data_IF_046619631199
#
_entry.id   IF_046619631199
#
_cell.length_a   1.000
_cell.length_b   1.000
_cell.length_c   1.000
_cell.angle_alpha   90.00
_cell.angle_beta   90.00
_cell.angle_gamma   90.00
#
_symmetry.space_group_name_H-M   'P 1'
#
loop_
_entity.id
_entity.type
_entity.pdbx_description
1 polymer ?
#
# COMPACT_ATOMS: atom_id res chain seq x y z
N UNK A 1 -15.07 -24.70 12.91
CA UNK A 1 -13.89 -24.06 13.08
C UNK A 1 -13.68 -23.08 12.27
N UNK A 2 -13.05 -21.69 13.02
CA UNK A 2 -13.19 -20.42 12.36
C UNK A 2 -11.99 -20.48 11.01
N UNK A 3 -12.33 -19.92 10.21
CA UNK A 3 -11.38 -20.35 9.13
C UNK A 3 -9.99 -19.39 9.63
N UNK A 4 -8.70 -19.54 8.62
CA UNK A 4 -7.12 -19.40 9.28
C UNK A 4 -7.15 -18.00 8.17
N UNK A 5 -6.80 -16.96 8.44
CA UNK A 5 -6.33 -16.26 7.59
C UNK A 5 -4.82 -15.53 8.22
N UNK A 6 -3.83 -16.03 7.27
CA UNK A 6 -2.23 -15.78 7.02
C UNK A 6 -2.26 -14.21 6.68
N UNK A 7 -2.00 -13.33 7.39
CA UNK A 7 -1.64 -11.87 7.27
C UNK A 7 0.12 -11.65 7.29
N UNK A 8 0.75 -11.37 6.20
CA UNK A 8 2.02 -10.68 5.76
C UNK A 8 2.27 -9.00 5.96
N UNK A 9 3.29 -8.28 6.85
CA UNK A 9 3.37 -6.58 6.71
C UNK A 9 2.08 -6.55 7.86
N UNK A 10 1.57 -7.42 8.80
CA UNK A 10 0.49 -7.22 9.98
C UNK A 10 0.80 -6.01 10.62
N UNK A 11 2.39 -5.99 10.56
CA UNK A 11 2.60 -4.63 11.79
C UNK A 11 2.56 -3.32 11.28
N UNK A 12 2.75 -3.28 9.96
CA UNK A 12 2.72 -2.41 9.21
C UNK A 12 0.96 -1.18 9.13
N UNK A 13 1.45 -0.28 8.66
CA UNK A 13 -0.34 0.40 9.00
C UNK A 13 -1.38 0.02 7.77
N UNK A 14 -1.35 -0.40 6.59
CA UNK A 14 -2.13 -1.41 5.94
C UNK A 14 -2.47 -2.61 6.81
N UNK A 15 -1.17 -3.33 7.21
CA UNK A 15 -1.49 -4.41 7.75
C UNK A 15 -2.48 -4.62 9.09
N UNK A 16 -2.30 -3.54 10.02
CA UNK A 16 -3.03 -2.94 11.24
C UNK A 16 -4.74 -3.41 10.90
N UNK A 17 -5.62 -2.23 9.84
CA UNK A 17 -6.61 -2.58 9.62
C UNK A 17 -6.88 -3.62 8.76
N UNK A 18 -6.06 -4.63 8.03
CA UNK A 18 -6.26 -5.94 7.36
C UNK A 18 -6.69 -6.92 8.93
N UNK A 19 -6.17 -6.75 10.16
CA UNK A 19 -6.20 -7.74 10.88
C UNK A 19 -7.35 -7.27 11.86
N UNK A 20 -7.82 -6.01 11.84
CA UNK A 20 -9.05 -5.87 12.61
C UNK A 20 -9.97 -6.38 11.84
N UNK A 21 -10.11 -5.99 10.29
CA UNK A 21 -11.33 -6.54 9.60
C UNK A 21 -11.33 -8.28 9.26
N UNK A 22 -10.24 -8.54 9.69
CA UNK A 22 -10.28 -10.11 9.32
C UNK A 22 -11.04 -10.77 11.17
N UNK A 23 -10.27 -10.05 11.88
CA UNK A 23 -10.84 -10.51 13.14
C UNK A 23 -12.66 -9.87 13.33
N UNK A 24 -12.99 -8.87 12.95
CA UNK A 24 -14.67 -8.20 12.49
C UNK A 24 -15.16 -9.86 11.54
N UNK A 25 -14.70 -9.50 11.04
CA UNK A 25 -14.92 -11.01 9.86
C UNK A 25 -15.35 -12.23 10.72
N UNK A 26 -14.50 -12.62 11.98
CA UNK A 26 -14.89 -13.70 12.51
C UNK A 26 -13.85 -14.75 12.11
N UNK A 27 -12.38 -14.71 11.59
CA UNK A 27 -11.99 -15.20 11.39
C UNK A 27 -10.54 -15.43 12.28
N UNK A 28 -10.00 -17.13 12.30
CA UNK A 28 -8.89 -17.14 13.16
C UNK A 28 -7.37 -16.10 12.36
N UNK A 29 -7.13 -15.19 13.13
CA UNK A 29 -5.81 -14.24 12.94
C UNK A 29 -5.00 -14.32 12.69
N UNK A 30 -3.59 -14.78 11.84
CA UNK A 30 -2.35 -15.16 12.21
C UNK A 30 -1.44 -14.33 11.39
N UNK A 31 -0.84 -13.36 12.28
CA UNK A 31 0.17 -12.19 12.02
C UNK A 31 1.16 -12.65 11.78
N UNK A 32 2.15 -12.85 10.71
CA UNK A 32 3.65 -12.50 10.38
C UNK A 32 4.18 -11.23 10.48
N UNK A 33 4.81 -11.44 11.28
CA UNK A 33 6.23 -10.22 11.84
C UNK A 33 6.85 -10.48 11.84
N UNK A 34 7.89 -9.73 11.67
CA UNK A 34 9.66 -9.83 12.13
C UNK A 34 9.92 -9.86 13.13
N UNK A 35 10.98 -10.77 13.93
CA UNK A 35 11.39 -10.17 15.27
C UNK A 35 11.81 -8.66 15.69
N UNK A 36 12.06 -8.23 14.77
CA UNK A 36 12.45 -7.14 14.79
C UNK A 36 11.33 -5.62 14.35
N UNK A 37 9.98 -6.18 14.41
CA UNK A 37 8.83 -5.30 14.24
C UNK A 37 7.76 -4.52 15.61
N UNK A 38 7.98 -3.67 15.19
CA UNK A 38 7.52 -2.98 17.16
C UNK A 38 5.45 -3.72 16.50
N UNK A 39 5.70 -4.32 17.57
CA UNK A 39 3.85 -4.80 17.93
C UNK A 39 3.06 -4.35 18.32
N UNK A 40 3.30 -3.35 19.83
CA UNK A 40 2.73 -3.16 20.30
C UNK A 40 1.09 -2.44 20.46
N UNK A 41 1.36 -1.85 19.42
CA UNK A 41 -0.33 -1.85 18.64
C UNK A 41 -1.30 -2.86 18.37
N UNK A 42 -0.76 -3.71 17.84
CA UNK A 42 -1.38 -5.50 17.81
C UNK A 42 -1.86 -5.67 18.87
N UNK A 43 -1.14 -5.89 20.10
CA UNK A 43 -1.07 -6.78 21.20
C UNK A 43 -3.18 -6.41 21.98
N UNK A 44 -3.69 -5.54 21.62
CA UNK A 44 -5.09 -5.29 22.11
C UNK A 44 -5.94 -6.64 21.25
N UNK A 45 -5.05 -6.94 20.29
CA UNK A 45 -6.12 -8.03 19.75
C UNK A 45 -5.83 -9.26 19.83
N UNK A 46 -7.06 -10.68 19.61
CA UNK A 46 -6.77 -11.83 20.02
C UNK A 46 -6.19 -12.69 18.35
N UNK A 47 -4.97 -12.66 18.42
CA UNK A 47 -4.42 -12.81 17.10
C UNK A 47 -3.28 -13.97 17.82
N UNK A 48 -2.90 -14.91 16.65
CA UNK A 48 -1.61 -15.15 16.87
C UNK A 48 -0.60 -14.50 16.19
N UNK A 49 0.98 -14.71 16.62
CA UNK A 49 2.05 -14.18 16.18
C UNK A 49 2.49 -15.54 15.32
N UNK A 50 3.17 -15.59 13.98
CA UNK A 50 4.10 -16.16 12.82
C UNK A 50 5.23 -15.28 12.72
N UNK A 51 6.26 -16.09 12.01
CA UNK A 51 7.44 -15.75 11.39
C UNK A 51 7.75 -16.57 10.14
N UNK A 52 7.90 -15.83 9.21
CA UNK A 52 7.96 -16.92 7.76
C UNK A 52 9.69 -16.56 7.32
N UNK A 53 10.11 -17.56 7.25
CA UNK A 53 11.54 -17.05 6.54
C UNK A 53 11.15 -17.41 4.99
N UNK A 54 11.51 -16.28 4.40
CA UNK A 54 10.99 -16.39 3.15
C UNK A 54 11.99 -16.74 2.25
N UNK A 55 13.44 -16.46 2.65
CA UNK A 55 14.54 -17.17 2.06
C UNK A 55 14.75 -18.53 1.75
N UNK A 56 13.77 -20.15 2.89
CA UNK A 56 13.59 -21.38 2.55
C UNK A 56 12.47 -21.78 2.58
N UNK A 57 12.39 -22.17 1.48
CA UNK A 57 11.23 -22.55 0.66
C UNK A 57 10.56 -23.87 1.32
N UNK A 58 11.32 -24.51 1.76
CA UNK A 58 10.85 -26.06 2.57
C UNK A 58 10.29 -25.64 3.88
N UNK A 59 10.53 -24.54 4.93
CA UNK A 59 10.42 -24.04 5.75
C UNK A 59 8.75 -23.04 5.70
N UNK A 60 8.45 -22.39 4.59
CA UNK A 60 7.40 -21.89 4.24
C UNK A 60 6.57 -23.13 4.26
N UNK A 61 6.44 -23.99 2.90
CA UNK A 61 5.74 -25.45 2.94
C UNK A 61 5.39 -25.97 4.39
N UNK A 62 6.47 -26.59 5.33
CA UNK A 62 5.97 -26.73 6.88
C UNK A 62 5.15 -25.90 7.31
N UNK A 63 5.68 -24.82 7.54
CA UNK A 63 4.98 -23.54 8.49
C UNK A 63 3.09 -23.71 8.02
N UNK A 64 3.41 -23.60 6.42
CA UNK A 64 1.65 -23.54 5.73
C UNK A 64 0.85 -24.83 6.01
N UNK A 65 1.78 -26.13 5.99
CA UNK A 65 0.98 -27.32 6.13
C UNK A 65 0.54 -27.63 7.74
N UNK A 66 1.58 -26.75 8.72
CA UNK A 66 1.55 -26.94 10.20
C UNK A 66 0.20 -25.94 10.43
N UNK A 67 0.12 -24.76 10.04
CA UNK A 67 -1.31 -24.28 10.52
C UNK A 67 -2.42 -24.15 9.60
N UNK A 68 -2.85 -24.98 8.29
CA UNK A 68 -3.71 -25.11 7.72
C UNK A 68 -3.93 -23.90 7.54
N UNK A 69 -3.84 -22.67 7.01
CA UNK A 69 -4.51 -21.67 6.38
C UNK A 69 -5.33 -21.75 5.05
N UNK A 70 -6.60 -20.87 5.42
CA UNK A 70 -7.48 -20.62 4.16
C UNK A 70 -7.51 -19.60 3.30
N UNK A 71 -6.66 -18.47 3.87
CA UNK A 71 -6.68 -17.60 3.54
C UNK A 71 -5.34 -17.13 3.10
N UNK A 72 -4.49 -16.68 2.37
CA UNK A 72 -3.42 -15.21 2.68
C UNK A 72 -3.86 -14.08 2.35
N UNK A 73 -3.46 -12.94 2.87
CA UNK A 73 -3.09 -11.73 2.83
C UNK A 73 -1.84 -11.11 2.52
N UNK A 74 -1.34 -11.29 1.52
CA UNK A 74 0.41 -10.94 1.42
C UNK A 74 0.29 -9.08 1.35
N UNK A 75 0.26 -8.89 2.34
CA UNK A 75 1.18 -7.00 2.69
C UNK A 75 2.29 -6.57 2.58
N UNK A 76 2.99 -7.60 2.72
CA UNK A 76 4.49 -7.31 3.07
C UNK A 76 5.11 -6.69 2.04
N UNK A 77 6.04 -5.83 2.37
CA UNK A 77 6.63 -5.05 1.15
C UNK A 77 7.16 -3.93 1.71
N UNK A 78 9.00 -3.54 1.26
CA UNK A 78 9.21 -2.09 1.27
C UNK A 78 8.56 -1.34 0.15
N UNK A 79 8.35 -0.05 1.44
CA UNK A 79 8.29 1.17 0.34
C UNK A 79 9.53 2.13 0.59
N UNK A 80 10.46 1.52 0.96
CA UNK A 80 12.18 2.37 1.36
C UNK A 80 13.31 1.26 1.30
N UNK A 81 13.98 1.65 0.37
CA UNK A 81 15.08 0.23 -0.21
C UNK A 81 16.59 1.60 -0.53
N UNK A 82 17.91 1.16 -0.13
CA UNK A 82 18.56 1.85 -0.79
C UNK A 82 18.95 1.30 -2.27
N UNK A 83 18.46 0.06 -2.78
CA UNK A 83 19.09 -0.15 -3.94
C UNK A 83 17.45 -0.96 -4.54
N UNK A 84 17.94 -1.25 -6.03
CA UNK A 84 16.37 -1.69 -6.90
C UNK A 84 16.47 -3.26 -6.55
N UNK A 85 17.68 -3.81 -6.08
CA UNK A 85 18.04 -5.52 -5.97
C UNK A 85 17.52 -5.91 -4.39
N UNK A 86 17.34 -4.55 -3.59
CA UNK A 86 16.44 -4.83 -2.30
C UNK A 86 15.02 -4.91 -2.50
N UNK A 87 14.63 -4.04 -3.16
CA UNK A 87 13.10 -4.30 -3.64
C UNK A 87 12.70 -5.06 -4.57
N UNK A 88 13.29 -5.72 -5.50
CA UNK A 88 13.39 -7.15 -6.67
C UNK A 88 13.14 -8.13 -5.53
N UNK A 89 14.71 -8.15 -4.34
CA UNK A 89 14.55 -9.33 -3.85
C UNK A 89 13.12 -9.50 -2.88
N UNK A 90 12.94 -8.57 -2.26
CA UNK A 90 11.56 -8.34 -0.80
C UNK A 90 10.89 -8.16 -1.68
N UNK A 91 10.17 -7.13 -2.58
CA UNK A 91 8.50 -7.06 -2.71
C UNK A 91 8.22 -8.30 -4.11
N UNK A 92 9.26 -8.64 -4.74
CA UNK A 92 9.16 -10.02 -5.38
C UNK A 92 9.49 -11.37 -5.32
N UNK A 93 10.85 -11.40 -4.78
CA UNK A 93 11.27 -12.45 -4.87
C UNK A 93 10.36 -13.27 -3.38
N UNK A 94 10.60 -12.55 -2.41
CA UNK A 94 9.48 -13.07 -1.14
C UNK A 94 7.93 -13.25 -1.43
N UNK A 95 7.48 -12.71 -2.13
CA UNK A 95 6.09 -13.00 -2.53
C UNK A 95 5.60 -13.94 -3.54
N UNK A 96 7.12 -14.36 -4.04
CA UNK A 96 7.24 -15.39 -5.21
C UNK A 96 7.64 -16.75 -4.57
N UNK A 97 8.36 -16.78 -3.36
CA UNK A 97 8.91 -17.49 -2.66
C UNK A 97 7.52 -17.70 -1.66
N UNK A 98 6.67 -16.99 -1.32
CA UNK A 98 5.50 -17.80 -0.27
C UNK A 98 4.13 -18.26 -1.49
N UNK A 99 4.07 -17.74 -2.57
CA UNK A 99 2.87 -18.17 -3.43
C UNK A 99 3.36 -19.21 -4.00
N UNK A 100 4.95 -19.99 -4.08
CA UNK A 100 4.86 -20.98 -4.37
C UNK A 100 5.25 -21.81 -3.42
N UNK A 101 5.27 -21.93 -2.32
CA UNK A 101 4.94 -22.58 -0.94
C UNK A 101 3.50 -23.00 -1.02
N UNK A 102 2.85 -21.89 -1.09
CA UNK A 102 1.51 -21.64 -0.90
C UNK A 102 0.19 -22.94 -2.01
N UNK A 103 1.03 -22.72 -3.34
CA UNK A 103 0.79 -23.69 -4.54
C UNK A 103 1.07 -25.44 -3.98
N UNK A 104 2.40 -25.18 -3.28
CA UNK A 104 2.99 -26.46 -3.04
C UNK A 104 2.67 -27.70 -2.01
N UNK A 105 2.11 -26.49 -0.99
CA UNK A 105 1.83 -27.21 0.37
C UNK A 105 0.02 -27.56 0.00
N UNK A 106 -0.01 -28.77 1.32
CA UNK A 106 -1.34 -29.07 1.25
C UNK A 106 -2.51 -28.72 2.29
N UNK A 107 -2.86 -27.77 1.84
CA UNK A 107 -3.47 -26.45 2.87
C UNK A 107 -4.74 -26.18 1.87
N UNK A 108 -5.78 -25.88 2.84
CA UNK A 108 -7.20 -26.02 2.11
C UNK A 108 -7.56 -24.40 1.74
N UNK A 109 -6.28 -23.61 0.96
CA UNK A 109 -6.51 -22.68 0.40
C UNK A 109 -7.59 -21.86 -0.87
N UNK A 110 -8.22 -20.80 -0.05
CA UNK A 110 -9.18 -20.53 -0.70
C UNK A 110 -9.10 -19.42 -1.45
N UNK A 111 -8.01 -18.59 -1.12
CA UNK A 111 -8.20 -17.15 -1.79
C UNK A 111 -6.23 -16.95 -1.33
N UNK A 112 -5.80 -16.51 -2.16
CA UNK A 112 -4.20 -15.93 -1.72
C UNK A 112 -4.47 -14.17 -2.56
N UNK A 113 -4.69 -13.00 -2.10
CA UNK A 113 -4.70 -11.70 -2.04
C UNK A 113 -3.66 -11.41 -1.86
N UNK A 114 -3.04 -11.04 -3.33
CA UNK A 114 -1.95 -9.77 -3.11
C UNK A 114 -2.06 -8.14 -3.06
N UNK A 115 -1.31 -7.36 -2.39
CA UNK A 115 -1.32 -6.28 -1.41
C UNK A 115 -0.24 -5.58 -2.93
N UNK A 116 -0.43 -5.33 -4.18
CA UNK A 116 0.48 -5.01 -5.12
C UNK A 116 0.10 -3.02 -4.80
N UNK A 117 0.54 -2.82 -5.74
CA UNK A 117 0.17 -0.75 -5.88
C UNK A 117 -0.26 -0.64 -7.70
N UNK A 118 -0.88 0.34 -7.61
CA UNK A 118 -0.90 1.35 -8.63
C UNK A 118 0.43 1.99 -9.24
N UNK A 119 1.53 2.07 -8.72
CA UNK A 119 2.77 2.60 -9.16
C UNK A 119 3.18 1.28 -9.90
N UNK A 120 3.16 0.17 -9.66
CA UNK A 120 3.20 -0.92 -10.89
C UNK A 120 2.54 -1.07 -11.65
N UNK A 121 1.95 -0.10 -12.52
CA UNK A 121 0.88 0.30 -13.84
C UNK A 121 2.16 1.37 -13.94
N UNK A 122 2.31 2.84 -12.88
CA UNK A 122 2.98 3.98 -12.96
C UNK A 122 2.14 4.79 -13.37
N UNK A 123 2.64 6.14 -13.70
CA UNK A 123 1.26 7.26 -14.29
C UNK A 123 1.32 7.13 -15.79
N UNK A 124 0.56 7.69 -16.05
CA UNK A 124 -0.17 8.40 -17.14
C UNK A 124 0.53 9.91 -17.73
N UNK A 125 0.36 10.66 -18.71
CA UNK A 125 0.59 11.71 -19.66
C UNK A 125 -0.87 12.29 -18.91
N UNK A 126 -0.69 13.35 -18.51
CA UNK A 126 -1.60 14.51 -18.27
C UNK A 126 -2.87 14.27 -19.39
N UNK A 127 -2.56 14.79 -20.27
CA UNK A 127 -3.43 14.93 -21.49
C UNK A 127 -4.34 13.63 -21.85
N UNK A 128 -4.20 12.93 -20.90
CA UNK A 128 -4.44 11.21 -21.12
C UNK A 128 -6.14 11.64 -20.99
N UNK A 129 -7.26 11.50 -21.45
CA UNK A 129 -8.24 11.45 -20.96
C UNK A 129 -8.69 10.17 -20.00
N UNK A 130 -8.58 9.22 -20.41
CA UNK A 130 -8.43 7.79 -19.67
C UNK A 130 -7.82 7.41 -18.50
N UNK A 131 -8.90 7.42 -17.59
CA UNK A 131 -7.91 7.07 -16.25
C UNK A 131 -6.98 5.49 -16.28
N UNK A 132 -6.22 5.16 -15.53
CA UNK A 132 -5.22 4.12 -15.71
C UNK A 132 -6.30 3.02 -15.68
N UNK A 133 -6.63 2.22 -15.83
CA UNK A 133 -7.40 1.00 -16.01
C UNK A 133 -6.32 -0.46 -15.58
N UNK A 134 -7.41 -1.52 -15.76
CA UNK A 134 -6.41 -3.03 -15.45
C UNK A 134 -5.58 -3.22 -16.58
N UNK A 135 -6.04 -2.60 -17.78
CA UNK A 135 -5.16 -2.93 -19.37
C UNK A 135 -4.50 -1.96 -19.53
N UNK A 136 -4.35 -1.09 -18.79
CA UNK A 136 -3.06 -0.02 -18.94
C UNK A 136 -1.60 -0.84 -19.02
N UNK A 137 -1.20 0.01 -20.04
CA UNK A 137 0.37 -0.41 -20.45
C UNK A 137 1.52 -0.14 -19.33
N UNK A 138 1.86 -1.22 -18.18
CA UNK A 138 2.74 -0.76 -17.14
C UNK A 138 3.92 0.12 -17.65
N UNK A 139 4.43 1.04 -16.96
CA UNK A 139 5.41 2.14 -17.14
C UNK A 139 5.93 2.52 -16.21
N UNK A 140 5.92 1.91 -14.97
CA UNK A 140 6.77 1.82 -13.81
C UNK A 140 7.65 2.80 -13.64
N UNK A 141 7.72 3.77 -12.98
CA UNK A 141 8.72 5.30 -12.94
C UNK A 141 9.32 5.36 -11.37
N UNK A 142 9.62 3.90 -10.52
CA UNK A 142 10.42 3.95 -9.53
C UNK A 142 10.51 2.24 -9.47
N UNK A 143 11.75 2.08 -8.59
CA UNK A 143 12.24 0.83 -7.95
C UNK A 143 11.55 0.09 -7.75
N UNK A 144 10.16 0.86 -6.73
CA UNK A 144 9.60 0.30 -5.87
C UNK A 144 8.40 0.06 -7.07
N UNK A 145 7.45 0.59 -7.98
CA UNK A 145 6.82 0.19 -8.87
C UNK A 145 7.17 -1.05 -9.93
N UNK A 146 8.39 -0.89 -9.92
CA UNK A 146 8.82 -2.00 -11.21
C UNK A 146 8.57 -3.59 -10.22
N UNK A 147 9.00 -3.38 -8.68
CA UNK A 147 9.28 -4.46 -7.96
C UNK A 147 8.13 -5.20 -7.86
N UNK A 148 7.09 -4.19 -7.90
CA UNK A 148 5.35 -4.38 -7.61
C UNK A 148 5.15 -4.93 -8.93
N UNK A 149 5.45 -4.47 -9.90
CA UNK A 149 5.44 -5.70 -11.23
C UNK A 149 5.90 -6.42 -11.50
N UNK A 150 6.97 -6.36 -11.14
CA UNK A 150 7.67 -8.06 -11.19
C UNK A 150 7.07 -9.23 -10.12
N UNK A 151 6.92 -8.67 -8.84
CA UNK A 151 5.63 -9.64 -8.14
C UNK A 151 4.47 -10.22 -9.11
N UNK A 152 3.85 -9.29 -9.52
CA UNK A 152 2.45 -9.60 -9.86
C UNK A 152 2.75 -10.53 -11.93
N UNK A 153 4.17 -10.48 -12.32
CA UNK A 153 4.28 -11.11 -13.25
C UNK A 153 4.44 -12.66 -12.76
N UNK A 154 5.84 -12.57 -11.60
CA UNK A 154 5.82 -14.14 -10.54
C UNK A 154 4.20 -14.58 -10.49
N UNK A 155 3.47 -14.20 -9.86
CA UNK A 155 2.11 -14.38 -9.65
C UNK A 155 1.19 -14.94 -10.31
N UNK A 156 1.16 -14.35 -11.72
CA UNK A 156 0.63 -15.03 -13.08
C UNK A 156 0.91 -15.89 -13.48
N UNK A 157 2.11 -16.36 -13.56
CA UNK A 157 2.83 -17.69 -14.03
C UNK A 157 2.13 -19.03 -13.04
N UNK A 158 1.61 -18.24 -12.15
CA UNK A 158 1.27 -19.55 -11.07
C UNK A 158 -0.48 -20.42 -11.15
N UNK A 159 -0.77 -20.59 -12.22
CA UNK A 159 -2.50 -20.87 -12.60
C UNK A 159 -3.30 -21.34 -11.30
N UNK A 160 -2.38 -22.53 -10.60
CA UNK A 160 -3.10 -22.71 -9.37
C UNK A 160 -3.21 -22.42 -8.45
N UNK A 161 -2.87 -20.96 -8.37
CA UNK A 161 -3.21 -20.48 -7.66
C UNK A 161 -4.49 -19.35 -7.15
N UNK A 162 -5.21 -19.49 -6.20
CA UNK A 162 -6.24 -18.56 -6.18
C UNK A 162 -6.42 -17.34 -5.56
N UNK A 163 -5.70 -16.87 -7.00
CA UNK A 163 -5.20 -15.02 -6.84
C UNK A 163 -6.06 -14.28 -7.08
N UNK A 164 -6.14 -12.74 -6.20
CA UNK A 164 -6.32 -11.78 -6.76
C UNK A 164 -5.28 -10.72 -6.51
N UNK A 165 -4.95 -9.69 -7.50
CA UNK A 165 -4.04 -8.84 -7.00
C UNK A 165 -5.14 -7.29 -6.38
N UNK A 166 -4.49 -6.81 -5.80
CA UNK A 166 -4.64 -5.73 -5.40
C UNK A 166 -3.79 -4.47 -5.97
N UNK A 167 -4.30 -2.98 -6.44
CA UNK A 167 -3.43 -2.09 -7.17
C UNK A 167 -3.70 -0.60 -6.19
N UNK A 168 -3.61 -0.61 -5.02
CA UNK A 168 -4.30 0.52 -3.86
C UNK A 168 -3.39 1.99 -4.64
N UNK A 169 -4.10 2.85 -4.43
CA UNK A 169 -3.30 3.84 -5.21
C UNK A 169 -2.82 4.62 -3.60
N UNK A 170 -2.53 5.68 -3.32
CA UNK A 170 -2.24 6.75 -1.94
C UNK A 170 -3.07 6.29 -0.67
N UNK A 171 -2.72 5.01 -0.18
CA UNK A 171 -3.82 4.78 1.06
C UNK A 171 -3.08 5.74 2.09
N UNK A 172 -4.63 6.50 2.62
CA UNK A 172 -4.01 7.42 3.74
C UNK A 172 -5.33 6.77 4.81
N UNK A 173 -4.96 7.21 6.11
CA UNK A 173 -5.75 6.80 7.28
C UNK A 173 -4.85 7.10 8.68
N UNK A 174 -5.70 6.76 9.75
CA UNK A 174 -4.99 6.58 11.15
C UNK A 174 -3.87 5.68 11.20
N UNK A 175 -2.51 6.14 11.67
CA UNK A 175 -1.40 5.08 11.61
C UNK A 175 -0.37 5.44 10.46
N UNK A 176 -1.22 6.27 9.31
CA UNK A 176 -0.09 6.60 8.45
C UNK A 176 1.42 7.47 8.49
N UNK A 177 2.49 7.18 8.47
CA UNK A 177 3.57 7.71 8.52
C UNK A 177 3.39 8.88 7.28
N UNK A 178 3.81 8.25 6.21
CA UNK A 178 4.49 9.88 5.33
C UNK A 178 3.58 10.68 4.95
N UNK A 179 2.56 10.75 4.56
CA UNK A 179 1.41 11.45 4.28
C UNK A 179 1.11 12.07 6.11
N UNK A 180 1.20 11.55 7.12
CA UNK A 180 1.44 12.63 8.25
C UNK A 180 2.09 13.89 8.21
N UNK A 181 3.48 13.58 7.54
CA UNK A 181 4.83 14.49 7.76
C UNK A 181 4.22 15.44 6.83
N UNK A 182 3.42 15.16 5.49
CA UNK A 182 2.63 16.44 5.31
C UNK A 182 1.83 17.21 5.70
N UNK A 183 1.01 16.31 6.46
CA UNK A 183 -0.31 16.92 7.59
C UNK A 183 0.07 17.75 8.28
N UNK A 184 1.13 17.29 9.07
CA UNK A 184 2.47 18.19 10.22
C UNK A 184 2.59 19.52 9.30
N UNK A 185 3.85 19.26 8.36
CA UNK A 185 3.65 20.25 7.87
C UNK A 185 2.75 21.52 7.34
N UNK A 186 1.47 21.08 7.04
CA UNK A 186 0.38 21.85 6.63
C UNK A 186 -0.12 22.32 8.18
N UNK A 187 0.27 21.53 9.37
CA UNK A 187 -0.53 21.96 10.69
C UNK A 187 0.62 22.91 11.05
N UNK A 188 1.90 22.84 10.79
CA UNK A 188 2.74 24.31 10.98
C UNK A 188 3.20 24.91 10.02
N UNK A 189 2.06 25.54 8.99
CA UNK A 189 2.10 26.53 8.45
C UNK A 189 2.49 26.80 7.22
N UNK A 190 3.41 25.80 6.74
CA UNK A 190 3.86 25.41 5.30
C UNK A 190 3.35 24.26 4.43
N UNK A 191 3.29 24.83 3.02
CA UNK A 191 2.47 24.01 2.07
C UNK A 191 3.51 23.80 0.98
N UNK A 192 4.06 22.92 0.59
CA UNK A 192 5.27 23.32 -0.44
C UNK A 192 4.70 22.29 -1.79
N UNK A 193 4.93 22.08 -2.32
CA UNK A 193 5.14 22.07 -4.04
C UNK A 193 6.38 21.60 -4.66
N UNK A 194 6.69 20.46 -5.19
CA UNK A 194 7.15 20.15 -6.56
C UNK A 194 6.63 20.82 -7.40
N UNK A 195 7.39 21.67 -8.46
CA UNK A 195 6.91 22.46 -9.66
C UNK A 195 5.66 22.84 -9.51
N UNK A 196 4.99 23.75 -10.31
CA UNK A 196 4.29 24.22 -10.62
C UNK A 196 3.48 23.25 -11.54
N UNK A 197 3.49 22.31 -12.47
CA UNK A 197 2.65 21.50 -13.16
C UNK A 197 1.25 21.12 -12.52
N UNK A 198 0.12 21.04 -13.45
CA UNK A 198 -0.73 20.25 -13.07
C UNK A 198 -0.96 18.94 -12.32
N UNK A 199 -1.18 18.45 -11.84
CA UNK A 199 -1.60 16.88 -11.36
C UNK A 199 -2.89 16.38 -10.75
N UNK A 200 -3.09 15.45 -11.58
CA UNK A 200 -4.11 14.26 -10.92
C UNK A 200 -3.61 13.05 -10.04
N UNK A 201 -4.76 13.19 -9.32
CA UNK A 201 -4.13 12.08 -8.21
C UNK A 201 -5.52 11.18 -7.69
N UNK A 202 -5.40 9.88 -6.94
CA UNK A 202 -6.64 9.63 -6.22
C UNK A 202 -6.23 8.56 -5.01
N UNK A 203 -6.76 8.59 -4.04
CA UNK A 203 -6.63 7.97 -2.82
C UNK A 203 -7.41 6.99 -2.25
N UNK A 204 -7.25 6.04 -1.67
CA UNK A 204 -7.53 5.37 -0.75
C UNK A 204 -7.67 5.30 0.54
N UNK A 205 -8.55 5.77 1.53
CA UNK A 205 -8.95 5.42 2.61
C UNK A 205 -8.82 3.50 2.93
N UNK A 206 -7.94 3.78 4.34
CA UNK A 206 -7.53 2.57 4.70
C UNK A 206 -8.23 1.50 4.93
N UNK A 207 -9.76 1.75 5.71
CA UNK A 207 -10.69 0.98 5.52
C UNK A 207 -11.46 0.35 4.48
N UNK A 208 -11.50 1.35 3.68
CA UNK A 208 -12.31 0.89 2.27
C UNK A 208 -11.28 -0.06 1.50
N UNK A 209 -9.87 0.34 1.70
CA UNK A 209 -8.53 -0.99 1.24
C UNK A 209 -8.89 -1.85 1.78
N UNK A 210 -9.06 -2.11 3.57
CA UNK A 210 -9.66 -3.67 4.16
C UNK A 210 -10.70 -4.21 3.64
N UNK A 211 -11.86 -3.50 3.44
CA UNK A 211 -13.06 -3.93 2.78
C UNK A 211 -13.11 -4.76 1.42
N UNK A 212 -12.06 -3.84 0.24
CA UNK A 212 -11.54 -4.38 -0.56
C UNK A 212 -10.92 -5.73 -0.83
N UNK A 213 -10.22 -6.09 0.16
CA UNK A 213 -9.25 -7.39 0.80
C UNK A 213 -10.47 -8.08 1.02
N UNK A 214 -11.54 -8.05 1.79
CA UNK A 214 -12.32 -8.77 2.82
C UNK A 214 -13.29 -9.30 1.71
N UNK A 215 -13.77 -8.50 0.52
CA UNK A 215 -14.39 -9.00 -0.89
C UNK A 215 -13.87 -9.36 -1.41
N UNK A 216 -12.39 -9.39 -1.63
CA UNK A 216 -11.62 -10.22 -2.69
C UNK A 216 -11.20 -11.42 -2.06
N UNK A 217 -11.27 -11.49 -0.83
CA UNK A 217 -11.53 -13.15 -0.03
C UNK A 217 -12.34 -13.81 -0.48
N UNK A 218 -13.73 -13.38 -0.22
CA UNK A 218 -15.21 -13.79 -0.62
C UNK A 218 -14.84 -14.39 -1.66
N UNK A 219 -14.43 -13.85 -2.91
CA UNK A 219 -14.69 -13.81 -4.19
C UNK A 219 -14.55 -15.45 -4.72
N UNK A 220 -15.16 -15.77 -5.99
CA UNK A 220 -14.86 -17.21 -6.90
C UNK A 220 -14.30 -16.22 -8.14
N UNK A 221 -14.03 -15.50 -8.24
CA UNK A 221 -12.82 -14.58 -9.28
C UNK A 221 -11.49 -15.15 -8.84
N UNK A 222 -10.24 -15.38 -9.95
CA UNK A 222 -9.16 -15.39 -9.67
C UNK A 222 -8.37 -15.17 -10.77
N UNK A 223 -7.03 -14.66 -10.95
CA UNK A 223 -5.95 -14.74 -12.04
C UNK A 223 -6.45 -13.21 -12.58
N UNK A 224 -6.86 -12.09 -11.60
CA UNK A 224 -7.51 -10.90 -11.57
C UNK A 224 -6.91 -9.77 -11.15
N UNK A 225 -6.43 -8.42 -11.72
CA UNK A 225 -6.22 -7.42 -10.34
C UNK A 225 -7.26 -6.39 -11.00
N UNK A 226 -7.10 -5.87 -9.61
CA UNK A 226 -7.87 -4.78 -9.73
C UNK A 226 -7.34 -3.09 -9.18
N UNK A 227 -7.57 -2.30 -9.45
CA UNK A 227 -7.23 -0.49 -9.23
C UNK A 227 -8.27 -0.54 -8.26
N UNK A 228 -7.40 -0.41 -6.78
CA UNK A 228 -8.63 0.67 -5.47
C UNK A 228 -8.04 1.88 -5.23
N UNK A 229 -9.25 2.86 -5.42
CA UNK A 229 -9.28 3.87 -5.38
C UNK A 229 -10.55 4.64 -4.47
N UNK A 230 -11.05 5.77 -3.98
CA UNK A 230 -12.27 5.91 -3.87
C UNK A 230 -13.14 6.34 -4.80
N UNK A 231 -12.60 6.84 -6.03
CA UNK A 231 -13.14 6.32 -7.24
C UNK A 231 -13.29 7.47 -7.75
N UNK A 232 -12.81 8.75 -6.86
CA UNK A 232 -12.32 10.27 -7.17
C UNK A 232 -11.53 10.85 -7.72
N UNK A 233 -11.57 11.89 -8.43
CA UNK A 233 -10.11 12.32 -8.76
C UNK A 233 -10.23 13.95 -8.36
N UNK A 234 -8.81 13.88 -7.81
CA UNK A 234 -8.05 15.13 -7.25
C UNK A 234 -7.26 15.51 -7.73
N UNK A 235 -7.20 16.95 -7.83
CA UNK A 235 -5.95 17.81 -8.24
C UNK A 235 -4.82 17.80 -6.82
N UNK A 236 -3.63 18.44 -7.24
CA UNK A 236 -2.45 18.26 -6.28
C UNK A 236 -2.58 19.05 -4.81
N UNK A 237 -3.79 19.81 -5.12
CA UNK A 237 -3.83 20.83 -3.49
C UNK A 237 -5.47 20.14 -3.03
N UNK A 238 -5.50 19.60 -3.24
CA UNK A 238 -7.02 18.16 -2.51
C UNK A 238 -6.85 18.12 -1.40
N UNK A 239 -5.66 17.09 -0.71
CA UNK A 239 -5.30 16.67 0.28
C UNK A 239 -4.53 18.22 0.96
N UNK A 240 -4.41 19.01 0.96
CA UNK A 240 -3.68 20.60 1.79
C UNK A 240 -5.39 21.16 1.94
N UNK A 241 -5.88 21.48 0.90
CA UNK A 241 -6.84 22.34 1.04
C UNK A 241 -8.11 21.78 1.63
N UNK A 242 -8.69 20.86 1.55
CA UNK A 242 -9.48 20.08 2.55
C UNK A 242 -8.84 19.92 4.14
N UNK A 243 -7.40 19.52 4.18
CA UNK A 243 -6.76 19.19 5.60
C UNK A 243 -6.67 20.78 6.10
N UNK A 244 -6.29 22.06 5.64
CA UNK A 244 -6.51 23.33 6.34
C UNK A 244 -7.47 23.56 6.55
N UNK A 245 -8.67 23.25 6.47
CA UNK A 245 -10.19 23.50 6.60
C UNK A 245 -10.63 22.78 7.81
N UNK A 246 -10.26 21.22 7.72
CA UNK A 246 -10.57 20.58 9.17
C UNK A 246 -9.85 20.65 9.93
N UNK A 247 -8.46 21.23 10.01
CA UNK A 247 -7.53 22.01 11.20
C UNK A 247 -8.36 23.35 11.40
N UNK A 248 -8.48 23.88 10.60
CA UNK A 248 -9.13 25.52 11.05
C UNK A 248 -7.47 26.24 10.80
N UNK A 249 -6.59 25.78 9.91
CA UNK A 249 -5.44 26.56 9.88
C UNK A 249 -5.24 27.03 8.29
N UNK A 250 -4.03 27.74 8.37
CA UNK A 250 -3.51 28.83 7.26
C UNK A 250 -2.19 28.26 6.79
N UNK A 251 -2.09 28.04 5.62
CA UNK A 251 -0.53 27.83 5.70
C UNK A 251 -0.02 28.77 4.10
N UNK A 252 1.32 28.83 3.86
CA UNK A 252 2.10 29.57 2.57
C UNK A 252 2.54 28.65 2.19
N UNK A 253 1.83 28.47 0.69
CA UNK A 253 2.18 28.01 -0.11
C UNK A 253 3.46 28.07 -0.69
N UNK A 254 4.16 27.17 -1.43
CA UNK A 254 5.49 27.22 -2.22
C UNK A 254 5.73 26.50 -2.46
N UNK A 255 6.19 26.78 -4.05
CA UNK A 255 6.43 26.01 -5.29
C UNK A 255 7.96 25.91 -5.24
N UNK A 256 8.55 24.83 -5.37
CA UNK A 256 9.52 24.41 -5.17
C UNK A 256 10.19 24.13 -7.11
N UNK A 257 11.17 24.76 -7.81
CA UNK A 257 11.63 24.16 -9.12
C UNK A 257 12.19 22.88 -8.91
N UNK A 258 12.29 21.84 -9.55
CA UNK A 258 12.15 20.63 -9.96
C UNK A 258 14.13 20.51 -9.73
N UNK A 259 14.88 21.51 -9.91
CA UNK A 259 15.98 21.82 -10.11
C UNK A 259 16.80 21.71 -8.50
N UNK A 260 15.73 22.67 -7.75
CA UNK A 260 15.94 22.73 -5.96
C UNK A 260 15.84 21.52 -5.59
N UNK A 261 14.32 20.75 -5.50
CA UNK A 261 14.09 19.83 -5.25
C UNK A 261 15.67 18.75 -5.63
N UNK A 262 15.85 18.07 -6.68
CA UNK A 262 17.09 17.17 -6.59
C UNK A 262 18.03 17.58 -6.23
N UNK A 263 18.14 19.36 -6.17
CA UNK A 263 19.67 19.02 -4.89
C UNK A 263 19.63 19.04 -3.71
N UNK A 264 18.32 19.37 -3.37
CA UNK A 264 17.82 18.76 -1.80
C UNK A 264 18.41 16.90 -1.50
N UNK A 265 17.18 16.36 -2.50
CA UNK A 265 17.40 14.78 -2.79
C UNK A 265 18.90 14.38 -2.53
N UNK A 266 19.51 15.09 -3.51
CA UNK A 266 21.14 14.44 -3.60
C UNK A 266 21.52 14.58 -2.22
N UNK A 267 21.71 15.76 -1.84
CA UNK A 267 22.41 16.28 -0.51
C UNK A 267 21.93 15.27 0.60
N UNK A 268 20.51 15.21 0.77
CA UNK A 268 20.08 14.12 1.56
C UNK A 268 20.38 12.71 1.46
N UNK A 269 20.33 12.14 0.43
CA UNK A 269 21.13 10.90 0.14
C UNK A 269 22.50 10.96 0.64
N UNK A 270 23.24 11.91 -0.21
CA UNK A 270 24.67 12.03 0.77
C UNK A 270 24.77 12.09 2.43
N UNK A 271 23.96 13.08 2.77
CA UNK A 271 23.75 12.73 4.27
C UNK A 271 23.72 11.05 5.24
N UNK A 272 22.65 10.73 4.61
CA UNK A 272 21.89 9.43 4.97
C UNK A 272 22.86 8.12 4.17
N UNK A 273 24.32 7.94 3.35
CA UNK A 273 24.82 7.14 2.51
C UNK A 273 25.69 6.48 3.48
N UNK A 274 25.80 6.81 4.89
CA UNK A 274 26.21 5.92 6.00
C UNK A 274 25.46 5.25 7.15
N UNK A 275 24.13 6.09 7.03
CA UNK A 275 23.16 5.64 7.59
C UNK A 275 22.53 4.53 7.31
N UNK A 276 22.05 3.65 8.36
CA UNK A 276 21.23 2.45 7.97
C UNK A 276 19.65 3.11 7.84
N UNK A 277 19.13 4.05 7.63
CA UNK A 277 18.00 5.04 7.36
C UNK A 277 17.87 5.48 5.87
N UNK A 278 16.92 5.46 5.54
CA UNK A 278 16.61 6.10 4.24
C UNK A 278 15.83 8.00 4.49
N UNK A 279 16.17 8.43 3.39
CA UNK A 279 15.25 10.01 3.55
C UNK A 279 14.21 10.14 3.21
N UNK A 280 13.72 11.09 3.55
CA UNK A 280 11.95 11.10 3.71
C UNK A 280 11.72 11.50 1.57
N UNK A 281 12.85 11.90 1.10
CA UNK A 281 12.57 12.39 -0.02
C UNK A 281 14.61 11.94 -0.83
N UNK A 282 13.64 11.04 -1.57
CA UNK A 282 15.09 10.35 -2.46
C UNK A 282 14.36 10.77 -3.99
N UNK A 283 15.78 10.17 -5.26
CA UNK A 283 15.35 11.00 -6.09
C UNK A 283 14.41 9.90 -6.82
N UNK A 284 14.13 8.50 -6.58
CA UNK A 284 13.26 7.64 -7.06
C UNK A 284 11.49 8.40 -6.75
N UNK A 285 11.49 8.96 -5.58
CA UNK A 285 10.47 9.27 -4.87
C UNK A 285 9.85 10.58 -5.63
N UNK A 286 11.15 11.20 -6.19
CA UNK A 286 11.17 12.61 -6.74
C UNK A 286 10.28 12.14 -8.32
N UNK A 287 10.38 11.45 -8.85
CA UNK A 287 10.12 10.81 -10.32
C UNK A 287 8.10 10.05 -9.96
N UNK A 288 7.57 10.19 -8.79
CA UNK A 288 6.36 9.47 -8.52
C UNK A 288 5.71 11.29 -7.67
N UNK A 289 6.16 11.38 -7.15
CA UNK A 289 5.57 13.53 -6.82
C UNK A 289 5.35 13.92 -7.72
N UNK A 290 6.48 13.89 -8.82
CA UNK A 290 6.41 14.65 -10.09
C UNK A 290 5.81 14.43 -11.28
N UNK A 291 5.06 13.11 -10.97
CA UNK A 291 4.34 12.73 -12.03
C UNK A 291 3.14 13.24 -12.52
N UNK A 292 2.12 13.17 -13.21
CA UNK A 292 1.42 14.30 -13.84
C UNK A 292 -0.27 13.68 -13.44
N UNK A 293 -0.09 12.58 -13.43
CA UNK A 293 -1.38 11.94 -13.65
C UNK A 293 -1.31 10.48 -13.10
N UNK A 294 -2.28 10.15 -11.65
CA UNK A 294 -2.32 9.23 -11.04
C UNK A 294 -3.47 8.22 -11.12
N UNK A 295 -4.60 9.46 -11.54
CA UNK A 295 -6.33 8.91 -11.73
C UNK A 295 -6.55 7.55 -11.89
N UNK A 296 -7.13 6.44 -11.91
CA UNK A 296 -7.32 5.26 -11.69
C UNK A 296 -9.23 5.41 -12.07
N UNK A 297 -9.56 4.52 -12.49
CA UNK A 297 -10.58 3.83 -12.84
C UNK A 297 -10.69 2.74 -11.70
N UNK A 298 -12.18 2.60 -11.08
CA UNK A 298 -12.32 1.41 -10.42
C UNK A 298 -13.24 0.52 -10.53
N UNK A 299 -14.13 0.54 -11.41
CA UNK A 299 -15.48 0.43 -12.56
C UNK A 299 -15.06 -1.30 -12.55
N UNK A 300 -14.12 -2.16 -12.77
CA UNK A 300 -13.92 -3.23 -12.86
C UNK A 300 -13.59 -3.82 -11.40
N UNK A 301 -13.35 -3.50 -10.31
CA UNK A 301 -13.96 -3.86 -8.88
C UNK A 301 -14.94 -3.72 -8.35
N UNK A 302 -15.79 -2.52 -8.60
CA UNK A 302 -17.71 -2.50 -8.62
C UNK A 302 -17.69 -3.37 -9.29
N UNK A 303 -17.70 -4.07 -10.74
CA UNK A 303 -18.64 -4.72 -11.24
C UNK A 303 -18.13 -5.97 -10.78
N UNK A 304 -17.15 -6.40 -10.12
CA UNK A 304 -16.83 -7.95 -10.07
C UNK A 304 -17.01 -8.22 -8.64
N UNK A 305 -16.43 -7.19 -7.57
CA UNK A 305 -16.67 -7.46 -6.34
C UNK A 305 -17.85 -6.81 -5.61
N UNK A 306 -18.69 -5.43 -6.00
CA UNK A 306 -19.19 -4.95 -5.43
C UNK A 306 -18.41 -3.56 -4.40
N UNK A 307 -17.28 -3.30 -4.74
CA UNK A 307 -16.58 -2.66 -4.05
C UNK A 307 -17.19 -1.53 -4.11
N UNK A 308 -17.54 -0.78 -3.31
CA UNK A 308 -18.06 0.61 -3.08
C UNK A 308 -17.66 1.46 -2.33
N UNK A 309 -16.59 2.33 -1.94
CA UNK A 309 -16.00 3.55 -0.95
C UNK A 309 -17.30 4.35 0.01
N UNK A 310 -16.94 3.68 1.13
CA UNK A 310 -17.76 4.80 2.22
C UNK A 310 -16.98 5.67 2.43
N UNK A 311 -15.63 6.21 2.25
CA UNK A 311 -14.75 7.40 2.51
C UNK A 311 -14.39 8.05 1.05
N UNK A 312 -14.93 9.41 0.84
CA UNK A 312 -13.76 10.22 -0.25
C UNK A 312 -12.41 10.35 0.94
N UNK A 313 -11.53 11.50 0.31
CA UNK A 313 -10.79 12.31 0.78
C UNK A 313 -11.03 12.96 1.80
N UNK A 314 -12.39 13.78 1.82
CA UNK A 314 -12.48 15.00 2.60
C UNK A 314 -12.60 13.53 4.07
N UNK A 315 -13.96 12.86 4.32
CA UNK A 315 -14.59 12.25 5.30
C UNK A 315 -13.18 11.60 5.78
N UNK A 316 -12.33 10.49 4.87
CA UNK A 316 -11.32 10.01 5.29
C UNK A 316 -10.61 10.79 6.31
N UNK A 317 -9.94 12.15 5.91
CA UNK A 317 -8.76 13.23 6.37
C UNK A 317 -9.36 13.85 7.19
N UNK A 318 -11.28 13.60 7.71
CA UNK A 318 -11.70 14.07 9.12
C UNK A 318 -11.03 13.08 9.74
N UNK A 319 -11.46 11.94 9.81
CA UNK A 319 -11.77 10.63 10.36
C UNK A 319 -9.91 10.46 10.81
N UNK A 320 -8.94 10.75 9.89
CA UNK A 320 -7.43 10.54 10.70
C UNK A 320 -6.86 11.89 11.11
N UNK A 321 -7.56 12.91 10.53
CA UNK A 321 -7.19 14.08 11.83
C UNK A 321 -7.33 14.09 13.29
N UNK A 322 -8.65 13.29 13.09
CA UNK A 322 -9.11 13.12 14.76
C UNK A 322 -8.47 12.25 14.96
N UNK A 323 -7.85 10.64 14.80
CA UNK A 323 -7.49 9.95 15.04
C UNK A 323 -5.76 10.73 15.72
N UNK A 324 -5.24 11.39 14.48
CA UNK A 324 -4.22 12.22 14.94
C UNK A 324 -3.78 12.97 16.44
N UNK A 325 -5.09 13.62 16.48
CA UNK A 325 -5.40 14.35 17.85
C UNK A 325 -5.57 13.25 18.85
N UNK A 326 -6.24 12.86 18.99
CA UNK A 326 -6.72 11.57 20.09
C UNK A 326 -5.22 10.57 20.63
N UNK A 327 -4.58 10.77 19.73
CA UNK A 327 -3.38 9.71 19.64
C UNK A 327 -1.55 10.80 19.74
N UNK A 328 -2.07 12.12 20.00
CA UNK A 328 -1.08 12.92 20.11
C UNK A 328 -0.11 12.79 19.00
N UNK A 329 -0.54 12.82 18.10
CA UNK A 329 0.33 13.24 16.66
C UNK A 329 0.60 14.40 16.35
N UNK A 330 -0.94 15.22 16.31
CA UNK A 330 -0.89 16.83 15.98
C UNK A 330 -1.12 17.35 17.27
#
# INVERSE_FOLDING_TARGET
>A
MKERVLITGASGFVGHHLVEAALQAGMEVYAAVRPSSDVAHLQPFDIRYTSLDFINPQALVKELEEKQYHYIIHAAGITKAKTEEEYKRVNAGYTRNLAEAAVKAAIPLKKFVFISSLAALGPVPYSEATPIHELSKARPVTAYGKSKLLAEQYLAEMEHLPLVVLRPTAVYGPREKDIFIVLKTLNMGLEPYISNKPQWLSFVYVKDLAKAVMQALGTGIDHVAYNVSDGNRYDRYALATISKRLLGKKSIRVHLPMSVVRVMASLMEAAYASSSKTPALNKEKLNELAAENWNCSIDKIREDLGFVPEYDLEKGLAHTLTWYKENNWL
#
